data_IF_247358359759
#
_entry.id   IF_247358359759
#
_cell.length_a   1.000
_cell.length_b   1.000
_cell.length_c   1.000
_cell.angle_alpha   90.00
_cell.angle_beta   90.00
_cell.angle_gamma   90.00
#
_symmetry.space_group_name_H-M   'P 1'
#
loop_
_entity.id
_entity.type
_entity.pdbx_description
1 polymer ?
#
# COMPACT_ATOMS: atom_id res chain seq x y z
N UNK A 1 -4.01 25.19 9.38
CA UNK A 1 -4.33 23.96 10.20
C UNK A 1 -4.93 22.68 9.48
N UNK A 2 -3.95 21.39 9.23
CA UNK A 2 -4.41 19.91 8.80
C UNK A 2 -4.99 19.93 9.39
N UNK A 3 -6.05 19.61 9.37
CA UNK A 3 -7.18 18.68 10.09
C UNK A 3 -6.51 17.01 9.79
N UNK A 4 -6.15 16.67 11.00
CA UNK A 4 -5.68 15.06 10.77
C UNK A 4 -6.90 14.61 10.54
N UNK A 5 -6.17 13.10 9.71
CA UNK A 5 -7.59 11.86 8.89
C UNK A 5 -7.67 11.44 10.09
N UNK A 6 -9.28 11.12 10.77
CA UNK A 6 -9.62 10.98 12.09
C UNK A 6 -9.11 9.43 12.71
N UNK A 7 -8.65 8.94 11.49
CA UNK A 7 -7.70 7.52 11.76
C UNK A 7 -6.37 7.66 12.47
N UNK A 8 -5.92 8.15 12.07
CA UNK A 8 -4.40 8.72 12.68
C UNK A 8 -4.46 8.89 13.94
N UNK A 9 -5.26 10.35 14.24
CA UNK A 9 -5.62 10.25 15.73
C UNK A 9 -5.99 9.34 16.40
N UNK A 10 -7.00 8.99 15.95
CA UNK A 10 -7.65 7.61 16.86
C UNK A 10 -6.08 6.36 17.31
N UNK A 11 -5.94 6.16 16.20
CA UNK A 11 -4.61 5.00 16.42
C UNK A 11 -3.41 5.89 17.16
N UNK A 12 -3.01 7.09 17.29
CA UNK A 12 -1.86 7.77 18.28
C UNK A 12 -2.47 7.59 19.16
N UNK A 13 -4.23 8.12 20.15
CA UNK A 13 -4.44 7.91 21.15
C UNK A 13 -4.78 6.62 21.56
N UNK A 14 -5.26 5.98 20.96
CA UNK A 14 -4.89 4.33 21.26
C UNK A 14 -3.33 3.63 21.51
N UNK A 15 -2.37 4.12 21.32
CA UNK A 15 -1.21 3.91 21.14
C UNK A 15 -0.79 4.59 22.89
N UNK A 16 -1.13 5.57 22.57
CA UNK A 16 -0.65 6.02 23.59
C UNK A 16 -1.47 5.82 25.53
N UNK A 17 -2.67 5.06 25.01
CA UNK A 17 -3.24 4.66 25.76
C UNK A 17 -2.66 3.27 27.03
N UNK A 18 -1.95 3.32 26.18
CA UNK A 18 -1.17 1.70 26.71
C UNK A 18 0.10 2.21 27.50
N UNK A 19 0.62 3.45 27.60
CA UNK A 19 1.50 3.98 28.30
C UNK A 19 1.34 5.59 29.19
N UNK A 20 0.71 5.40 29.95
CA UNK A 20 -0.20 6.30 30.77
C UNK A 20 0.88 7.22 31.39
N UNK A 21 2.11 6.81 31.95
CA UNK A 21 3.28 7.69 32.22
C UNK A 21 4.00 8.61 31.24
N UNK A 22 3.27 8.48 29.95
CA UNK A 22 3.83 9.65 28.87
C UNK A 22 2.97 11.10 29.01
N UNK A 23 3.43 12.15 29.44
CA UNK A 23 2.74 13.23 29.21
C UNK A 23 3.04 13.97 27.50
N UNK A 24 2.30 13.04 26.87
CA UNK A 24 2.07 13.54 25.24
C UNK A 24 0.79 13.60 24.72
N UNK A 25 -0.06 15.06 24.04
CA UNK A 25 -1.32 14.64 23.32
C UNK A 25 -1.01 13.88 22.45
N UNK A 26 -2.20 13.20 21.60
CA UNK A 26 -2.26 12.14 20.13
C UNK A 26 -1.72 13.74 19.24
N UNK A 27 -1.90 14.67 19.33
CA UNK A 27 -1.46 15.97 18.28
C UNK A 27 -0.22 16.07 18.85
N UNK A 28 0.55 16.68 19.73
CA UNK A 28 2.04 16.41 19.99
C UNK A 28 2.58 15.06 19.57
N UNK A 29 2.07 13.97 19.91
CA UNK A 29 3.01 12.60 19.25
C UNK A 29 2.80 12.33 17.94
N UNK A 30 1.72 13.08 17.25
CA UNK A 30 1.40 12.51 15.48
C UNK A 30 2.52 14.10 14.96
N UNK A 31 2.17 15.09 15.56
CA UNK A 31 3.40 16.30 14.91
C UNK A 31 4.95 15.62 15.16
N UNK A 32 5.30 15.36 16.62
CA UNK A 32 6.83 14.95 16.71
C UNK A 32 7.15 13.75 15.95
N UNK A 33 5.90 12.64 15.45
CA UNK A 33 7.00 11.26 14.86
C UNK A 33 6.97 11.72 13.46
N UNK A 34 6.02 12.75 12.90
CA UNK A 34 5.91 13.12 11.31
C UNK A 34 7.17 14.14 11.55
N UNK A 35 7.38 14.37 12.11
CA UNK A 35 8.75 15.44 11.97
C UNK A 35 10.33 14.35 11.85
N UNK A 36 10.62 13.47 12.84
CA UNK A 36 11.08 12.40 12.82
C UNK A 36 11.18 11.47 11.68
N UNK A 37 9.84 11.47 11.06
CA UNK A 37 9.54 10.54 9.65
C UNK A 37 10.08 11.05 8.51
N UNK A 38 9.87 12.56 8.04
CA UNK A 38 10.36 12.99 7.09
C UNK A 38 11.54 13.04 6.92
N UNK A 39 12.08 13.02 8.52
CA UNK A 39 13.63 12.92 8.06
C UNK A 39 14.78 11.37 8.00
N UNK A 40 13.83 10.82 7.83
CA UNK A 40 14.19 8.97 7.86
C UNK A 40 13.93 8.54 6.66
N UNK A 41 12.73 8.91 5.89
CA UNK A 41 11.86 8.35 4.48
C UNK A 41 12.96 8.04 3.54
N UNK A 42 13.98 8.91 3.20
CA UNK A 42 14.84 8.77 2.44
C UNK A 42 16.02 8.03 2.71
N UNK A 43 15.87 7.25 4.07
CA UNK A 43 17.02 6.51 4.24
C UNK A 43 16.71 4.94 4.28
N UNK A 44 15.38 4.81 4.03
CA UNK A 44 14.40 3.29 3.91
C UNK A 44 15.28 2.49 2.87
N UNK A 45 15.63 1.44 3.07
CA UNK A 45 15.81 0.38 2.29
C UNK A 45 15.23 -0.67 1.92
N UNK A 46 15.43 -1.30 1.17
CA UNK A 46 14.54 -2.54 0.76
C UNK A 46 14.62 -3.57 1.65
N UNK A 47 13.66 -4.40 1.66
CA UNK A 47 13.79 -5.47 2.62
C UNK A 47 14.56 -6.68 1.59
N UNK A 48 15.96 -7.60 2.21
CA UNK A 48 16.57 -8.60 1.94
C UNK A 48 15.20 -9.43 0.89
N UNK A 49 15.71 -9.57 -0.43
CA UNK A 49 15.08 -10.27 -1.15
C UNK A 49 14.20 -10.27 -2.03
N UNK A 50 13.23 -8.88 -1.70
CA UNK A 50 12.70 -7.63 -2.58
C UNK A 50 13.11 -7.68 -4.08
N UNK A 51 14.63 -6.72 -4.04
CA UNK A 51 14.80 -6.73 -5.62
C UNK A 51 15.15 -7.74 -6.22
N UNK A 52 15.98 -8.83 -5.68
CA UNK A 52 16.08 -10.71 -6.75
C UNK A 52 14.35 -10.70 -6.86
N UNK A 53 12.96 -10.33 -6.07
CA UNK A 53 11.59 -11.32 -6.13
C UNK A 53 11.63 -9.90 -8.26
N UNK A 54 11.18 -8.85 -7.69
CA UNK A 54 10.46 -7.85 -8.05
C UNK A 54 11.48 -8.53 -9.42
N UNK A 55 12.67 -7.95 -9.76
CA UNK A 55 13.57 -8.63 -10.70
C UNK A 55 13.16 -9.59 -12.06
N UNK A 56 12.76 -10.99 -10.70
CA UNK A 56 12.40 -11.95 -10.94
C UNK A 56 11.37 -12.17 -11.70
N UNK A 57 10.01 -11.57 -11.64
CA UNK A 57 8.65 -11.46 -11.68
C UNK A 57 9.04 -10.21 -13.15
N UNK A 58 9.53 -9.23 -12.94
CA UNK A 58 9.44 -8.35 -13.95
C UNK A 58 10.36 -9.28 -15.56
N UNK A 59 11.31 -10.05 -15.08
CA UNK A 59 12.11 -10.89 -16.17
C UNK A 59 11.14 -12.20 -16.87
N UNK A 60 9.99 -12.15 -15.81
CA UNK A 60 9.23 -13.63 -16.76
C UNK A 60 7.96 -12.78 -16.73
N UNK A 61 7.77 -11.31 -17.51
CA UNK A 61 7.13 -10.40 -17.21
C UNK A 61 5.76 -10.40 -17.16
N UNK A 62 5.78 -11.23 -15.52
CA UNK A 62 4.54 -10.67 -14.66
C UNK A 62 4.13 -9.35 -14.13
N UNK A 63 2.97 -8.74 -14.76
CA UNK A 63 2.79 -7.59 -14.07
C UNK A 63 2.68 -7.01 -12.42
N UNK A 64 3.16 -6.13 -12.27
CA UNK A 64 3.90 -5.60 -10.71
C UNK A 64 2.55 -4.36 -11.04
N UNK A 65 2.10 -4.35 -9.54
CA UNK A 65 1.33 -3.10 -9.18
C UNK A 65 2.35 -2.91 -7.84
N UNK A 66 2.09 -1.52 -7.27
CA UNK A 66 2.00 -0.83 -5.86
C UNK A 66 0.52 -0.60 -5.46
N UNK A 67 0.31 -1.34 -4.53
CA UNK A 67 -0.80 -0.63 -3.43
C UNK A 67 -0.73 -0.21 -2.19
N UNK A 68 -0.84 0.83 -1.71
CA UNK A 68 -0.27 1.40 -0.61
C UNK A 68 -0.96 2.33 -0.03
N UNK A 69 -1.35 2.07 1.76
CA UNK A 69 -2.39 3.10 2.03
C UNK A 69 -1.64 4.45 3.02
N UNK A 70 -0.01 4.11 2.23
CA UNK A 70 0.49 5.64 2.66
C UNK A 70 0.33 6.82 1.50
N UNK A 71 -0.03 8.01 2.02
CA UNK A 71 -0.47 8.98 0.96
C UNK A 71 0.58 9.21 -0.12
N UNK A 72 0.37 9.67 -1.11
CA UNK A 72 1.60 9.94 -1.83
C UNK A 72 3.00 10.76 -1.88
N UNK A 73 2.67 12.13 -0.69
CA UNK A 73 4.02 12.53 -0.63
C UNK A 73 4.94 11.66 -0.02
N UNK A 74 4.10 10.93 1.41
CA UNK A 74 4.79 9.97 2.01
C UNK A 74 5.69 8.94 1.04
N UNK A 75 4.63 7.83 0.17
CA UNK A 75 5.69 7.31 -1.03
C UNK A 75 6.59 7.71 -1.57
N UNK A 76 6.55 9.47 -2.00
CA UNK A 76 7.34 9.42 -2.80
C UNK A 76 8.91 10.07 -2.00
N UNK A 77 8.71 10.22 -0.74
CA UNK A 77 9.50 10.27 0.11
C UNK A 77 10.22 8.92 0.35
N UNK A 78 9.52 8.06 1.06
CA UNK A 78 10.03 6.57 1.03
C UNK A 78 10.92 5.73 -0.38
N UNK A 79 10.41 6.16 -1.74
CA UNK A 79 10.80 5.64 -2.75
C UNK A 79 12.04 6.20 -3.28
N UNK A 80 12.26 7.82 -3.12
CA UNK A 80 13.42 8.49 -3.78
C UNK A 80 14.50 8.07 -4.07
N UNK A 81 15.06 7.18 -3.35
CA UNK A 81 16.67 6.57 -3.05
C UNK A 81 16.47 5.40 -3.92
N UNK A 82 15.07 5.00 -4.28
CA UNK A 82 15.18 3.34 -4.52
C UNK A 82 14.10 2.89 -5.94
N UNK A 83 14.73 3.97 -6.79
CA UNK A 83 14.63 4.19 -7.79
C UNK A 83 14.95 2.88 -9.08
N UNK A 84 16.65 2.87 -8.63
CA UNK A 84 17.44 1.99 -9.32
C UNK A 84 17.45 0.49 -9.00
N UNK A 85 16.73 0.38 -7.39
CA UNK A 85 16.91 -1.37 -7.14
C UNK A 85 15.38 -1.64 -7.19
N UNK A 86 14.21 -0.97 -7.13
CA UNK A 86 13.15 -1.45 -6.94
C UNK A 86 11.98 -1.04 -8.12
N UNK A 87 12.00 0.04 -8.33
CA UNK A 87 11.19 1.19 -9.17
C UNK A 87 11.33 0.52 -10.48
N UNK A 88 12.63 0.78 -11.04
CA UNK A 88 12.97 0.99 -12.62
C UNK A 88 12.42 -0.93 -13.45
N UNK A 89 11.93 -1.66 -12.74
CA UNK A 89 11.58 -2.80 -13.16
C UNK A 89 9.89 -2.76 -12.95
N UNK A 90 9.06 -1.53 -12.28
CA UNK A 90 7.65 -1.76 -12.83
C UNK A 90 7.00 -0.97 -14.09
N UNK A 91 7.60 -1.54 -15.34
CA UNK A 91 7.47 -0.89 -16.34
C UNK A 91 8.55 -0.13 -17.27
N UNK A 92 9.06 -1.38 -17.80
CA UNK A 92 9.89 -0.57 -19.34
C UNK A 92 9.60 -0.74 -20.75
N UNK A 93 8.23 0.05 -20.57
CA UNK A 93 7.49 0.50 -21.80
C UNK A 93 6.71 1.89 -21.82
N UNK A 94 7.43 3.36 -22.45
CA UNK A 94 6.54 4.40 -22.38
C UNK A 94 6.87 4.84 -21.08
N UNK A 95 7.11 6.43 -21.55
CA UNK A 95 7.08 7.48 -20.60
C UNK A 95 5.92 7.21 -19.31
N UNK A 96 6.48 7.26 -18.32
CA UNK A 96 5.18 7.85 -17.24
C UNK A 96 5.64 6.58 -15.74
N UNK A 97 7.27 6.41 -15.24
CA UNK A 97 7.91 5.74 -14.33
C UNK A 97 6.89 5.72 -12.93
N UNK A 98 5.81 6.66 -12.64
CA UNK A 98 4.79 6.92 -11.70
C UNK A 98 3.44 6.31 -11.95
N UNK A 99 3.49 5.46 -12.54
CA UNK A 99 1.76 5.06 -13.24
C UNK A 99 1.58 3.92 -12.74
N UNK A 100 2.67 2.73 -12.17
CA UNK A 100 2.02 1.72 -11.41
C UNK A 100 1.78 1.60 -9.83
N UNK A 101 1.29 2.58 -9.71
CA UNK A 101 1.40 2.82 -8.32
C UNK A 101 -0.02 3.55 -7.91
N UNK A 102 -0.60 2.90 -6.09
CA UNK A 102 -2.28 3.15 -6.22
C UNK A 102 -1.46 3.42 -4.65
N UNK A 103 -1.95 4.74 -4.42
CA UNK A 103 -1.98 5.52 -2.45
C UNK A 103 -3.24 5.60 -2.03
N UNK A 104 -3.29 5.98 -1.02
CA UNK A 104 -4.71 6.61 -0.20
C UNK A 104 -5.31 7.70 -0.95
N UNK A 105 -4.44 8.59 -1.12
CA UNK A 105 -5.50 9.68 -1.88
C UNK A 105 -5.61 9.58 -2.90
N UNK A 106 -5.77 8.15 -3.84
CA UNK A 106 -5.99 8.27 -5.02
C UNK A 106 -7.52 7.12 -4.97
N UNK A 107 -7.61 6.45 -3.66
CA UNK A 107 -9.21 5.81 -3.57
C UNK A 107 -9.80 6.66 -2.53
N UNK A 108 -9.08 8.03 -2.12
CA UNK A 108 -10.03 8.91 -0.94
C UNK A 108 -11.49 8.84 -1.47
N UNK A 109 -12.59 8.46 -0.63
CA UNK A 109 -13.67 8.74 -0.73
C UNK A 109 -14.55 7.58 -1.49
N UNK A 110 -13.56 6.67 -1.79
CA UNK A 110 -14.25 5.37 -2.15
C UNK A 110 -13.96 4.19 -1.02
N UNK A 111 -12.69 4.21 -0.51
CA UNK A 111 -12.25 3.44 0.90
C UNK A 111 -11.98 4.34 2.03
N UNK A 112 -12.15 3.98 3.02
CA UNK A 112 -11.26 4.36 4.20
C UNK A 112 -9.98 3.31 4.95
N UNK A 113 -9.70 2.76 3.76
CA UNK A 113 -8.42 2.11 3.92
C UNK A 113 -8.29 0.43 4.40
N UNK A 114 -7.58 -0.13 4.21
CA UNK A 114 -7.82 -1.48 4.63
C UNK A 114 -8.44 -1.92 5.95
N UNK A 115 -8.91 -3.07 6.32
CA UNK A 115 -8.92 -4.02 5.15
C UNK A 115 -10.39 -3.83 4.12
N UNK A 116 -10.55 -3.02 3.89
CA UNK A 116 -11.48 -2.60 2.95
C UNK A 116 -10.70 -3.44 1.30
N UNK A 117 -11.07 -4.40 0.16
CA UNK A 117 -10.43 -4.80 -0.76
C UNK A 117 -10.35 -3.43 -2.00
N UNK A 118 -10.60 -2.42 -2.04
CA UNK A 118 -11.00 -1.73 -2.58
C UNK A 118 -9.64 -1.02 -3.59
N UNK A 119 -8.55 -0.58 -2.28
CA UNK A 119 -7.52 -0.26 -2.68
C UNK A 119 -6.41 -1.08 -3.77
N UNK A 120 -7.00 -2.43 -3.28
CA UNK A 120 -6.31 -3.98 -4.54
C UNK A 120 -7.09 -3.88 -6.18
N UNK A 121 -8.63 -3.82 -5.32
CA UNK A 121 -9.32 -3.92 -7.16
C UNK A 121 -9.33 -2.68 -7.75
N UNK A 122 -8.45 -1.21 -7.33
CA UNK A 122 -8.55 -0.23 -7.55
C UNK A 122 -7.08 -0.47 -8.42
N UNK A 123 -5.61 -0.69 -7.86
CA UNK A 123 -4.85 -1.29 -8.18
C UNK A 123 -4.55 -1.89 -9.79
N UNK A 124 -5.62 -3.18 -9.71
CA UNK A 124 -5.33 -4.25 -10.43
C UNK A 124 -6.13 -4.04 -11.70
N UNK A 125 -7.33 -3.03 -11.76
CA UNK A 125 -7.92 -2.08 -12.46
C UNK A 125 -7.66 -1.24 -13.28
N UNK A 126 -7.11 -0.05 -12.50
CA UNK A 126 -6.53 0.92 -12.92
C UNK A 126 -5.40 0.76 -13.70
N UNK A 127 -4.24 0.00 -13.47
CA UNK A 127 -2.77 -0.23 -13.21
C UNK A 127 -2.29 -1.46 -14.28
N UNK A 128 -3.33 -2.86 -13.65
CA UNK A 128 -2.81 -3.61 -14.75
C UNK A 128 -3.93 -4.31 -15.75
N UNK A 129 -4.97 -3.29 -15.90
CA UNK A 129 -5.78 -3.13 -16.85
C UNK A 129 -7.21 -4.64 -16.69
N UNK A 130 -7.05 -4.80 -15.41
CA UNK A 130 -8.12 -5.98 -14.92
C UNK A 130 -9.64 -6.17 -14.67
N UNK A 131 -10.21 -6.90 -15.61
CA UNK A 131 -11.43 -6.56 -15.62
C UNK A 131 -11.80 -7.24 -13.67
N UNK A 132 -11.69 -6.55 -12.62
CA UNK A 132 -11.89 -7.28 -11.35
C UNK A 132 -13.35 -6.56 -10.90
N UNK A 133 -14.05 -5.25 -11.01
CA UNK A 133 -14.64 -4.70 -10.67
C UNK A 133 -14.57 -4.18 -9.87
N UNK A 134 -15.24 -3.02 -8.76
CA UNK A 134 -15.36 -2.24 -7.64
C UNK A 134 -15.75 -3.17 -6.43
N UNK A 135 -16.57 -3.69 -6.48
CA UNK A 135 -17.83 -4.35 -5.27
C UNK A 135 -16.67 -5.85 -4.49
N UNK A 136 -17.66 -6.22 -3.97
CA UNK A 136 -18.06 -7.26 -3.39
C UNK A 136 -19.29 -8.35 -3.28
N UNK A 137 -19.01 -9.69 -2.26
CA UNK A 137 -20.35 -10.50 -2.01
C UNK A 137 -21.17 -10.47 -4.09
N UNK A 138 -22.37 -10.57 -4.05
CA UNK A 138 -23.47 -10.53 -5.29
C UNK A 138 -23.21 -9.66 -5.96
N UNK A 139 -22.59 -8.83 -5.95
CA UNK A 139 -22.18 -7.58 -6.87
C UNK A 139 -20.50 -8.16 -7.72
N UNK A 140 -20.21 -9.49 -7.56
CA UNK A 140 -18.86 -9.35 -8.76
C UNK A 140 -19.39 -10.63 -9.48
N UNK A 141 -19.65 -10.35 -10.95
CA UNK A 141 -19.51 -11.67 -11.79
C UNK A 141 -18.85 -13.07 -11.72
N UNK A 142 -19.10 -13.70 -12.40
CA UNK A 142 -18.56 -15.43 -12.57
C UNK A 142 -17.03 -15.08 -13.35
N UNK A 143 -16.85 -14.22 -13.99
CA UNK A 143 -15.91 -13.89 -14.89
C UNK A 143 -14.32 -13.07 -14.09
N UNK A 144 -14.92 -12.19 -13.33
CA UNK A 144 -14.18 -11.12 -12.17
C UNK A 144 -13.81 -12.03 -10.83
N UNK A 145 -14.36 -12.77 -10.44
CA UNK A 145 -14.21 -14.14 -9.68
C UNK A 145 -12.45 -15.01 -10.45
N UNK A 146 -13.02 -15.16 -11.96
CA UNK A 146 -11.88 -16.13 -12.29
C UNK A 146 -10.47 -14.88 -11.95
N UNK A 147 -11.10 -13.82 -12.71
CA UNK A 147 -10.04 -12.97 -12.71
C UNK A 147 -9.02 -12.44 -11.46
N UNK A 148 -9.89 -12.41 -10.37
CA UNK A 148 -9.81 -11.94 -9.43
C UNK A 148 -8.19 -12.99 -8.55
N UNK A 149 -8.76 -14.47 -9.14
CA UNK A 149 -8.04 -15.28 -8.29
C UNK A 149 -6.37 -16.28 -8.66
N UNK A 150 -6.09 -14.87 -10.13
CA UNK A 150 -5.30 -14.86 -10.36
C UNK A 150 -4.17 -14.15 -9.93
N UNK A 151 -4.77 -13.32 -9.32
CA UNK A 151 -4.10 -11.88 -8.24
C UNK A 151 -3.46 -12.58 -7.31
N UNK A 152 -2.03 -11.85 -6.80
CA UNK A 152 -1.24 -12.08 -5.71
C UNK A 152 -0.68 -10.92 -4.90
N UNK A 153 -1.49 -10.68 -3.59
CA UNK A 153 -0.99 -9.91 -2.85
C UNK A 153 0.00 -10.27 -1.87
N UNK A 154 0.96 -9.42 -1.41
CA UNK A 154 1.91 -9.88 -0.34
C UNK A 154 1.79 -8.41 0.41
N UNK A 155 1.54 -8.86 1.68
CA UNK A 155 1.42 -8.37 2.80
C UNK A 155 1.78 -8.41 4.11
N UNK A 156 2.21 -7.68 5.02
CA UNK A 156 2.84 -7.49 6.25
C UNK A 156 1.72 -7.31 7.66
N UNK A 157 0.91 -6.65 7.61
CA UNK A 157 -0.33 -6.28 8.51
C UNK A 157 -1.60 -6.74 8.22
N UNK A 158 -2.02 -7.58 9.21
CA UNK A 158 -3.43 -8.11 9.12
C UNK A 158 -4.40 -7.51 8.39
N UNK A 159 -4.62 -5.64 8.64
CA UNK A 159 -5.98 -5.51 7.24
C UNK A 159 -5.41 -5.52 6.23
N UNK A 160 -3.81 -5.69 5.88
CA UNK A 160 -3.95 -5.83 3.91
C UNK A 160 -3.87 -6.98 3.95
N UNK A 161 -3.35 -8.52 4.65
CA UNK A 161 -3.95 -9.76 4.32
C UNK A 161 -5.49 -9.61 4.41
N UNK A 162 -6.57 -9.21 4.86
CA UNK A 162 -8.17 -9.28 5.11
C UNK A 162 -8.20 -8.56 3.62
N UNK A 163 -7.69 -7.79 3.43
CA UNK A 163 -8.46 -6.95 1.91
C UNK A 163 -7.73 -7.50 0.61
N UNK A 164 -6.79 -8.16 1.34
CA UNK A 164 -6.15 -9.24 -0.17
C UNK A 164 -7.18 -10.24 -0.53
N UNK A 165 -7.54 -10.86 0.37
CA UNK A 165 -8.30 -11.95 0.47
C UNK A 165 -10.24 -11.40 0.13
N UNK A 166 -10.33 -10.68 0.66
CA UNK A 166 -11.73 -9.41 0.63
C UNK A 166 -11.85 -9.49 -0.93
N UNK A 167 -10.80 -8.86 -1.77
CA UNK A 167 -10.58 -9.01 -2.78
C UNK A 167 -10.79 -10.28 -3.91
N UNK A 168 -10.80 -11.33 -3.15
CA UNK A 168 -10.66 -13.02 -4.20
C UNK A 168 -9.80 -12.76 -4.84
N UNK A 169 -8.49 -11.95 -3.85
CA UNK A 169 -7.09 -12.40 -4.47
C UNK A 169 -6.01 -13.63 -3.61
N UNK A 170 -5.40 -14.02 -3.91
CA UNK A 170 -4.77 -15.70 -3.74
C UNK A 170 -3.82 -14.45 -2.50
N UNK A 171 -4.03 -14.56 -1.08
CA UNK A 171 -3.11 -13.74 0.13
C UNK A 171 -2.01 -14.82 0.56
N UNK A 172 -0.49 -14.09 0.12
CA UNK A 172 0.60 -14.57 0.65
C UNK A 172 0.88 -13.99 2.25
N UNK A 173 0.92 -14.20 3.17
CA UNK A 173 1.23 -13.68 4.27
C UNK A 173 3.07 -13.57 4.30
N UNK A 174 3.23 -12.39 3.47
CA UNK A 174 4.71 -11.98 3.80
C UNK A 174 4.85 -10.76 5.01
N UNK A 175 6.03 -10.75 5.39
CA UNK A 175 6.44 -9.24 6.13
C UNK A 175 6.67 -8.36 4.71
N UNK A 176 6.33 -7.72 3.87
CA UNK A 176 6.60 -7.20 2.84
C UNK A 176 6.12 -6.78 1.79
N UNK A 177 6.14 -5.31 1.85
CA UNK A 177 6.11 -4.11 0.47
C UNK A 177 6.79 -2.80 0.99
N UNK A 178 7.83 -2.49 1.22
CA UNK A 178 8.39 -1.23 1.87
C UNK A 178 7.81 -0.98 3.80
N UNK A 179 8.68 -1.70 4.34
CA UNK A 179 8.41 -1.55 5.89
C UNK A 179 9.26 0.05 6.46
N UNK A 180 8.02 0.79 6.13
CA UNK A 180 8.43 1.97 7.16
C UNK A 180 9.29 3.11 6.42
#
# INVERSE_FOLDING_TARGET
MSIQPPVEHEAAAHLLSFFPGIDLTAEEYSARRTIGQDRLWSTVQPLPGVPKLIAHLANKGIPIVIATASQRRNFLLKSANLRGEIFGYFGCGIEGKEEMVVCADDVAGKSNGKPDPYIFLCAAREKLGRNVGDGEGESVTPEQILERGKGLVFEDAIPGVQAGKRAGMSGAYFTLLICW
#
